data_IF_006877007141
#
_entry.id   IF_006877007141
#
_cell.length_a   1.000
_cell.length_b   1.000
_cell.length_c   1.000
_cell.angle_alpha   90.00
_cell.angle_beta   90.00
_cell.angle_gamma   90.00
#
_symmetry.space_group_name_H-M   'P 1'
#
loop_
_entity.id
_entity.type
_entity.pdbx_description
1 polymer ?
#
# COMPACT_ATOMS: atom_id res chain seq x y z
N UNK A 1 16.27 -11.39 13.79
CA UNK A 1 14.84 -11.00 12.78
C UNK A 1 14.53 -9.81 13.17
N UNK A 2 13.91 -9.41 14.03
CA UNK A 2 13.23 -7.85 14.29
C UNK A 2 14.35 -7.02 12.90
N UNK A 3 15.37 -7.08 13.28
CA UNK A 3 15.61 -6.17 11.74
C UNK A 3 15.66 -6.19 10.71
N UNK A 4 15.48 -7.11 10.31
CA UNK A 4 15.28 -8.15 8.77
C UNK A 4 13.51 -7.55 8.61
N UNK A 5 13.02 -7.95 9.29
CA UNK A 5 11.60 -7.73 8.91
C UNK A 5 10.81 -5.87 8.98
N UNK A 6 11.67 -5.32 10.12
CA UNK A 6 11.67 -3.65 9.52
C UNK A 6 12.39 -2.86 8.68
N UNK A 7 13.30 -3.68 8.22
CA UNK A 7 14.01 -3.51 6.65
C UNK A 7 12.91 -3.85 5.60
N UNK A 8 12.34 -4.87 5.22
CA UNK A 8 11.51 -5.36 4.71
C UNK A 8 10.26 -4.56 4.18
N UNK A 9 9.50 -3.91 5.80
CA UNK A 9 8.44 -3.36 6.10
C UNK A 9 9.02 -1.93 5.34
N UNK A 10 10.01 -1.53 5.29
CA UNK A 10 10.45 0.07 5.38
C UNK A 10 10.20 -0.06 3.63
N UNK A 11 11.04 -1.51 3.01
CA UNK A 11 11.09 -1.20 1.30
C UNK A 11 9.85 -1.43 0.81
N UNK A 12 9.03 -2.53 1.53
CA UNK A 12 8.03 -2.61 0.71
C UNK A 12 6.59 -1.24 0.49
N UNK A 13 6.50 -0.59 1.60
CA UNK A 13 5.61 0.51 2.05
C UNK A 13 6.14 1.38 0.74
N UNK A 14 7.57 1.77 0.77
CA UNK A 14 7.93 2.97 -0.07
C UNK A 14 7.79 2.02 -1.26
N UNK A 15 7.99 1.10 -1.90
CA UNK A 15 7.35 0.27 -3.49
C UNK A 15 6.14 0.28 -3.09
N UNK A 16 4.57 0.35 -2.60
CA UNK A 16 3.34 0.42 -2.54
C UNK A 16 3.05 2.28 -2.25
N UNK A 17 3.94 3.11 -2.07
CA UNK A 17 3.65 4.33 -2.56
C UNK A 17 4.39 4.93 -3.54
N UNK A 18 5.48 4.29 -4.20
CA UNK A 18 5.84 4.52 -5.45
C UNK A 18 4.61 3.99 -6.68
N UNK A 19 4.42 3.17 -6.44
CA UNK A 19 3.52 1.91 -7.09
C UNK A 19 1.77 3.18 -7.45
N UNK A 20 1.67 3.35 -6.44
CA UNK A 20 0.45 4.44 -6.03
C UNK A 20 0.24 5.39 -6.95
N UNK A 21 1.53 6.41 -6.70
CA UNK A 21 1.80 7.70 -7.07
C UNK A 21 1.98 7.59 -8.55
N UNK A 22 2.62 6.75 -9.08
CA UNK A 22 2.58 5.96 -10.38
C UNK A 22 1.23 6.02 -11.42
N UNK A 23 0.33 4.73 -10.31
CA UNK A 23 -1.01 4.98 -11.01
C UNK A 23 -1.99 6.51 -11.11
N UNK A 24 -1.48 7.27 -10.66
CA UNK A 24 -2.23 8.93 -10.57
C UNK A 24 -1.26 9.35 -12.03
N UNK A 25 -0.07 9.00 -11.58
CA UNK A 25 0.81 9.69 -12.83
C UNK A 25 0.41 9.42 -14.40
N UNK A 26 0.13 7.72 -14.11
CA UNK A 26 -0.07 7.05 -15.32
C UNK A 26 -1.85 7.56 -15.91
N UNK A 27 -2.54 7.58 -14.75
CA UNK A 27 -4.11 8.50 -15.08
C UNK A 27 -3.72 9.74 -15.53
N UNK A 28 -3.22 10.27 -15.17
CA UNK A 28 -3.04 11.94 -15.58
C UNK A 28 -2.45 11.50 -17.31
N UNK A 29 -1.55 11.03 -17.75
CA UNK A 29 -1.15 11.07 -19.06
C UNK A 29 -1.79 10.24 -19.81
N UNK A 30 -2.83 9.19 -19.54
CA UNK A 30 -3.33 8.47 -20.38
C UNK A 30 -2.64 7.07 -20.74
N UNK A 31 -2.00 6.49 -20.08
CA UNK A 31 -1.10 5.60 -20.08
C UNK A 31 -2.11 4.31 -19.36
N UNK A 32 -1.73 3.36 -19.59
CA UNK A 32 -2.33 1.74 -18.87
C UNK A 32 -2.17 2.49 -17.28
N UNK A 33 -3.00 2.00 -16.89
CA UNK A 33 -3.38 2.14 -15.08
C UNK A 33 -3.06 0.79 -14.74
N UNK A 34 -2.41 0.81 -13.51
CA UNK A 34 -2.06 -0.03 -12.73
C UNK A 34 -2.84 -0.99 -12.34
N UNK A 35 -3.25 -2.37 -12.27
CA UNK A 35 -4.35 -3.29 -12.05
C UNK A 35 -4.58 -3.20 -10.58
N UNK A 36 -5.74 -3.02 -10.05
CA UNK A 36 -5.87 -3.15 -8.68
C UNK A 36 -5.62 -3.96 -7.89
N UNK A 37 -6.11 -5.29 -8.43
CA UNK A 37 -4.85 -6.18 -7.89
C UNK A 37 -3.33 -6.62 -7.52
N UNK A 38 -2.72 -5.49 -8.19
CA UNK A 38 -1.66 -5.25 -7.83
C UNK A 38 -1.18 -4.32 -6.39
N UNK A 39 -2.01 -3.57 -6.38
CA UNK A 39 -2.09 -2.59 -5.27
C UNK A 39 -2.45 -3.44 -4.16
N UNK A 40 -3.76 -3.79 -4.34
CA UNK A 40 -4.02 -4.81 -3.06
C UNK A 40 -3.11 -6.18 -2.62
N UNK A 41 -2.55 -6.57 -3.30
CA UNK A 41 -1.12 -7.45 -3.19
C UNK A 41 0.23 -6.88 -2.38
N UNK A 42 0.27 -5.67 -3.33
CA UNK A 42 1.01 -5.27 -2.50
C UNK A 42 0.98 -4.56 -1.06
N UNK A 43 -0.36 -4.02 -0.54
CA UNK A 43 -0.64 -3.62 0.53
C UNK A 43 -0.59 -5.10 1.19
N UNK A 44 -1.41 -6.17 1.19
CA UNK A 44 -1.06 -7.21 1.33
C UNK A 44 0.22 -8.34 1.95
N UNK A 45 1.03 -7.83 1.33
CA UNK A 45 2.66 -8.65 1.61
C UNK A 45 3.08 -7.45 2.31
N UNK A 46 2.92 -6.37 2.71
CA UNK A 46 3.56 -5.93 3.97
C UNK A 46 3.08 -4.26 3.37
N UNK A 47 3.08 -3.65 2.13
CA UNK A 47 2.96 -2.11 1.61
C UNK A 47 1.75 -1.14 2.07
N UNK A 48 1.05 -1.78 2.88
CA UNK A 48 -0.90 -1.51 2.88
C UNK A 48 -0.25 0.01 3.62
N UNK A 49 0.52 0.60 4.83
CA UNK A 49 0.49 1.83 4.95
C UNK A 49 1.15 2.95 3.74
N UNK A 50 1.79 2.29 3.09
CA UNK A 50 3.13 3.16 1.97
C UNK A 50 2.04 3.19 0.76
N UNK A 51 1.11 2.17 0.76
CA UNK A 51 -0.17 2.50 -0.77
C UNK A 51 -1.18 3.21 0.07
N UNK A 52 -1.63 3.28 1.42
CA UNK A 52 -2.68 4.48 2.03
C UNK A 52 -2.53 5.27 2.35
N UNK A 53 -1.09 5.82 2.36
CA UNK A 53 -0.32 7.68 2.67
C UNK A 53 -0.65 8.39 1.08
N UNK A 54 0.00 7.28 0.41
CA UNK A 54 0.10 7.68 -1.22
C UNK A 54 -1.82 8.06 -1.98
N UNK A 55 -2.17 7.01 -1.23
CA UNK A 55 -4.06 7.16 -1.73
C UNK A 55 -4.66 8.92 -0.96
N UNK A 56 -4.11 8.60 0.63
CA UNK A 56 -4.78 9.93 0.46
C UNK A 56 -4.22 11.18 0.45
N UNK A 57 -2.51 11.03 0.48
CA UNK A 57 -1.71 12.40 -0.06
C UNK A 57 -2.24 12.46 -1.81
N UNK A 58 -2.31 11.81 -2.45
CA UNK A 58 -2.64 12.22 -3.62
C UNK A 58 -4.14 11.78 -4.27
N UNK A 59 -5.10 11.84 -2.76
CA UNK A 59 -6.46 11.96 -2.68
C UNK A 59 -6.96 10.90 -4.67
N UNK A 60 -5.91 10.14 -4.45
CA UNK A 60 -5.95 8.77 -5.69
C UNK A 60 -6.77 7.72 -5.26
N UNK A 61 -7.90 7.44 -5.81
CA UNK A 61 -8.85 6.03 -5.37
C UNK A 61 -9.11 6.43 -3.98
N UNK A 62 -9.49 7.61 -3.10
CA UNK A 62 -10.53 7.87 -2.04
C UNK A 62 -12.06 7.60 -2.13
N UNK A 63 -12.39 7.11 -3.24
CA UNK A 63 -13.52 7.13 -3.47
C UNK A 63 -14.27 6.21 -4.25
N UNK A 64 -13.35 5.29 -4.42
CA UNK A 64 -13.36 3.23 -4.02
C UNK A 64 -13.91 2.89 -3.09
N UNK A 65 -15.27 2.52 -2.83
CA UNK A 65 -15.32 1.70 -1.57
C UNK A 65 -14.46 0.80 -1.44
N UNK A 66 -14.25 -0.31 -2.35
CA UNK A 66 -12.96 -1.17 -2.16
C UNK A 66 -11.59 -0.75 -1.38
N UNK A 67 -11.06 0.16 -1.59
CA UNK A 67 -9.72 0.68 -1.55
C UNK A 67 -10.18 1.33 0.02
N UNK A 68 -11.00 2.11 -0.12
CA UNK A 68 -11.29 2.99 1.32
C UNK A 68 -11.57 1.93 2.49
N UNK A 69 -12.23 0.69 2.50
CA UNK A 69 -12.43 -0.32 3.18
C UNK A 69 -11.10 -1.39 3.69
N UNK A 70 -10.73 -1.53 1.96
CA UNK A 70 -9.85 -2.67 2.10
C UNK A 70 -8.25 -2.32 2.21
N UNK A 71 -7.77 -1.26 2.06
CA UNK A 71 -6.42 -0.70 2.11
C UNK A 71 -6.00 -0.41 3.65
N UNK A 72 -6.98 0.18 4.57
CA UNK A 72 -7.21 -0.07 6.03
C UNK A 72 -7.31 -1.46 6.94
N UNK A 73 -7.61 -1.76 6.05
CA UNK A 73 -8.26 -3.26 6.34
C UNK A 73 -6.59 -4.37 6.62
N UNK A 74 -6.57 -4.19 5.24
CA UNK A 74 -5.46 -4.85 5.48
C UNK A 74 -4.46 -4.20 6.03
N UNK A 75 -3.92 -3.14 5.87
CA UNK A 75 -3.07 -2.01 7.34
C UNK A 75 -3.32 -2.43 8.39
N UNK A 76 -4.59 -3.26 9.00
CA UNK A 76 -4.68 -3.09 10.57
C UNK A 76 -4.28 -4.68 10.64
N UNK A 77 -4.33 -5.67 9.42
CA UNK A 77 -3.91 -7.29 9.52
C UNK A 77 -2.49 -6.82 9.41
N UNK A 78 -1.57 -6.02 9.06
CA UNK A 78 -0.55 -5.91 8.72
C UNK A 78 0.22 -5.45 10.48
N UNK A 79 -0.58 -4.82 10.89
CA UNK A 79 0.14 -4.18 12.22
C UNK A 79 -0.35 -5.23 13.09
N UNK A 80 -0.81 -6.27 13.03
CA UNK A 80 -1.48 -7.44 13.81
C UNK A 80 -0.46 -8.16 14.03
N UNK A 81 0.30 -8.44 12.52
CA UNK A 81 1.23 -9.60 12.34
C UNK A 81 2.59 -8.67 12.53
N UNK A 82 2.79 -7.61 12.52
CA UNK A 82 4.13 -6.80 12.99
C UNK A 82 4.37 -7.12 13.90
N UNK A 83 3.03 -6.45 15.22
CA UNK A 83 2.97 -6.58 16.62
C UNK A 83 3.61 -7.91 17.29
N UNK A 84 3.06 -8.88 16.60
CA UNK A 84 3.44 -9.93 17.24
C UNK A 84 4.54 -11.03 16.94
N UNK A 85 5.39 -10.23 15.81
CA UNK A 85 6.80 -10.82 15.59
C UNK A 85 7.56 -9.78 16.02
N UNK A 86 7.12 -8.31 16.29
CA UNK A 86 8.02 -7.70 17.34
C UNK A 86 8.08 -7.95 18.87
N UNK A 87 7.14 -8.68 19.47
CA UNK A 87 7.25 -8.81 20.92
C UNK A 87 8.43 -10.34 20.52
#
# INVERSE_FOLDING_TARGET
>A
MVKLVTLWFAVINIIGYMVMSEDKDKARSRRERVPEKTLFLLAAIGGALGVLTAMYRRRHKTRHMSFVIGIPLLLLLNVLIYGYFLQ
#
